data_IF_435074647297
#
_entry.id   IF_435074647297
#
_cell.length_a   1.000
_cell.length_b   1.000
_cell.length_c   1.000
_cell.angle_alpha   90.00
_cell.angle_beta   90.00
_cell.angle_gamma   90.00
#
_symmetry.space_group_name_H-M   'P 1'
#
loop_
_entity.id
_entity.type
_entity.pdbx_description
1 polymer ?
#
# COMPACT_ATOMS: atom_id res chain seq x y z
N UNK A 1 -13.98 4.69 -6.27
CA UNK A 1 -12.59 5.26 -7.05
C UNK A 1 -11.63 5.78 -6.54
N UNK A 2 -12.24 6.63 -6.12
CA UNK A 2 -11.56 8.46 -5.60
C UNK A 2 -10.56 7.91 -4.21
N UNK A 3 -11.63 6.89 -3.47
CA UNK A 3 -10.48 6.51 -2.23
C UNK A 3 -9.10 5.93 -2.57
N UNK A 4 -8.91 4.95 -3.48
CA UNK A 4 -8.16 4.04 -4.29
C UNK A 4 -7.40 4.86 -4.40
N UNK A 5 -7.61 6.29 -5.29
CA UNK A 5 -6.69 6.95 -5.89
C UNK A 5 -6.17 7.83 -4.75
N UNK A 6 -6.91 8.36 -3.89
CA UNK A 6 -6.27 9.12 -2.42
C UNK A 6 -5.14 8.35 -2.07
N UNK A 7 -5.71 6.75 -1.86
CA UNK A 7 -4.76 6.28 -1.10
C UNK A 7 -3.36 5.79 -1.89
N UNK A 8 -3.39 5.33 -3.32
CA UNK A 8 -2.02 5.39 -4.03
C UNK A 8 -1.35 6.67 -4.09
N UNK A 9 -2.04 8.04 -4.27
CA UNK A 9 -1.18 9.38 -4.26
C UNK A 9 -0.56 9.01 -2.71
N UNK A 10 -1.19 9.23 -1.39
CA UNK A 10 -0.48 9.03 -0.39
C UNK A 10 0.39 7.88 -0.11
N UNK A 11 0.17 6.93 -0.56
CA UNK A 11 1.38 5.62 -0.54
C UNK A 11 2.33 6.17 -1.83
N UNK A 12 2.34 6.66 -2.41
CA UNK A 12 3.84 7.59 -3.60
C UNK A 12 3.01 8.64 -4.11
N UNK A 13 3.57 9.65 -3.38
CA UNK A 13 3.53 11.08 -3.59
C UNK A 13 3.89 11.31 -5.32
N UNK A 14 5.31 10.73 -5.55
CA UNK A 14 5.86 10.84 -7.00
C UNK A 14 6.24 9.22 -8.02
N UNK A 15 6.10 9.21 -9.27
CA UNK A 15 5.73 8.14 -9.84
C UNK A 15 4.89 7.20 -9.21
N UNK A 16 3.44 7.02 -8.96
CA UNK A 16 2.65 6.43 -8.28
C UNK A 16 2.20 4.87 -9.36
N UNK A 17 2.07 5.44 -10.73
CA UNK A 17 1.62 4.37 -11.18
C UNK A 17 3.18 3.38 -11.52
N UNK A 18 3.95 3.63 -11.61
CA UNK A 18 5.61 2.67 -11.58
C UNK A 18 5.88 2.22 -10.45
N UNK A 19 5.13 2.79 -8.93
CA UNK A 19 5.55 2.44 -7.53
C UNK A 19 4.39 1.39 -7.74
N UNK A 20 3.07 1.32 -7.80
CA UNK A 20 2.44 0.58 -8.09
C UNK A 20 2.82 -0.86 -9.05
N UNK A 21 3.27 -0.88 -10.05
CA UNK A 21 3.49 -1.72 -11.12
C UNK A 21 5.11 -2.43 -10.52
N UNK A 22 5.99 -2.05 -9.71
CA UNK A 22 6.82 -2.45 -8.86
C UNK A 22 6.51 -3.03 -7.80
N UNK A 23 5.67 -2.83 -6.61
CA UNK A 23 5.03 -3.18 -5.81
C UNK A 23 3.80 -4.50 -5.97
N UNK A 24 3.54 -4.47 -7.17
CA UNK A 24 2.90 -5.76 -7.94
C UNK A 24 3.75 -6.81 -8.16
N UNK A 25 4.91 -6.50 -8.13
CA UNK A 25 5.79 -7.32 -8.97
C UNK A 25 5.11 -7.36 -10.55
N UNK A 26 4.43 -6.58 -11.64
CA UNK A 26 3.84 -5.94 -12.22
C UNK A 26 2.54 -6.75 -13.03
N UNK A 27 2.14 -7.41 -11.82
CA UNK A 27 0.69 -7.90 -11.86
C UNK A 27 -0.64 -6.70 -12.18
N UNK A 28 0.11 -5.16 -11.51
CA UNK A 28 -0.97 -4.17 -12.14
C UNK A 28 -0.09 -3.28 -12.90
N UNK A 29 -0.37 -3.24 -13.99
CA UNK A 29 0.30 -2.35 -14.94
C UNK A 29 0.22 -0.60 -15.02
N UNK A 30 1.43 -0.05 -14.74
CA UNK A 30 1.63 1.06 -14.75
C UNK A 30 0.57 2.32 -15.71
N UNK A 31 0.32 1.71 -17.11
CA UNK A 31 -0.48 2.18 -17.99
C UNK A 31 -1.80 2.16 -17.52
N UNK A 32 -2.00 1.14 -16.81
CA UNK A 32 -3.94 1.03 -16.04
C UNK A 32 -3.71 1.39 -14.50
N UNK A 33 -2.90 1.75 -14.00
CA UNK A 33 -2.59 2.76 -12.78
C UNK A 33 -3.20 4.14 -13.47
N UNK A 34 -2.34 4.88 -14.25
CA UNK A 34 -2.49 5.77 -14.61
C UNK A 34 -3.97 6.24 -15.80
N UNK A 35 -4.35 5.25 -16.06
CA UNK A 35 -6.18 5.59 -16.41
C UNK A 35 -6.66 5.52 -14.92
N UNK A 36 -6.71 4.79 -13.96
CA UNK A 36 -7.27 5.01 -12.49
C UNK A 36 -7.03 6.33 -12.50
N UNK A 37 -5.56 7.24 -11.86
CA UNK A 37 -5.26 7.97 -11.12
C UNK A 37 -6.11 9.30 -12.10
N UNK A 38 -7.07 9.05 -13.17
CA UNK A 38 -7.15 9.79 -14.33
C UNK A 38 -8.96 9.83 -14.35
N UNK A 39 -9.15 8.53 -13.41
CA UNK A 39 -10.74 8.62 -13.29
C UNK A 39 -11.57 7.57 -14.49
N UNK A 40 -10.64 7.43 -15.71
CA UNK A 40 -10.83 7.00 -16.92
C UNK A 40 -11.61 5.34 -16.64
N UNK A 41 -11.18 4.48 -15.68
CA UNK A 41 -11.57 3.68 -15.24
C UNK A 41 -11.46 2.58 -14.16
N UNK A 42 -12.07 1.75 -14.08
CA UNK A 42 -12.01 0.83 -12.06
C UNK A 42 -11.07 0.18 -12.66
N UNK A 43 -10.14 -0.90 -11.04
CA UNK A 43 -9.08 -1.72 -11.13
C UNK A 43 -10.63 -3.05 -10.95
N UNK A 44 -10.64 -3.59 -12.32
CA UNK A 44 -10.88 -5.21 -11.84
C UNK A 44 -10.80 -6.14 -10.56
N UNK A 45 -11.50 -6.63 -11.08
CA UNK A 45 -11.10 -7.86 -8.87
C UNK A 45 -9.90 -7.99 -8.72
N UNK A 46 -9.20 -8.81 -9.79
CA UNK A 46 -7.27 -9.18 -10.06
C UNK A 46 -6.87 -8.33 -9.48
N UNK A 47 -6.80 -7.16 -10.45
CA UNK A 47 -5.92 -5.51 -9.60
C UNK A 47 -6.43 -5.48 -8.10
N UNK A 48 -7.48 -5.62 -7.81
CA UNK A 48 -8.19 -5.14 -6.36
C UNK A 48 -7.35 -6.36 -5.42
N UNK A 49 -7.58 -7.95 -5.82
CA UNK A 49 -6.70 -8.61 -5.03
C UNK A 49 -5.39 -8.30 -5.14
N UNK A 50 -4.62 -8.27 -6.25
CA UNK A 50 -3.32 -7.88 -6.52
C UNK A 50 -3.07 -6.36 -5.58
N UNK A 51 -3.71 -5.58 -5.37
CA UNK A 51 -3.29 -4.25 -4.19
C UNK A 51 -3.47 -4.54 -2.85
N UNK A 52 -4.40 -5.50 -2.78
CA UNK A 52 -4.63 -5.80 -0.96
C UNK A 52 -3.47 -6.74 -1.07
N UNK A 53 -3.15 -7.72 -1.99
CA UNK A 53 -2.09 -8.66 -1.11
C UNK A 53 -0.26 -7.25 -1.44
N UNK A 54 -0.49 -6.39 -1.72
CA UNK A 54 1.08 -5.51 -2.20
C UNK A 54 0.27 -4.23 -0.71
N UNK A 55 -0.61 -4.27 -0.50
CA UNK A 55 -0.96 -2.90 0.70
C UNK A 55 -1.20 -3.55 2.30
N UNK A 56 -2.15 -4.60 1.57
CA UNK A 56 -2.36 -5.35 3.69
C UNK A 56 -3.63 -4.70 3.26
N UNK A 57 -4.09 -5.16 4.40
CA UNK A 57 -5.47 -4.76 5.31
C UNK A 57 -5.70 -2.63 5.37
N UNK A 58 -4.56 -2.27 5.54
CA UNK A 58 -4.82 -0.69 5.34
C UNK A 58 -5.60 -0.22 4.06
N UNK A 59 -4.76 -0.64 2.96
CA UNK A 59 -5.65 -0.40 1.89
C UNK A 59 -6.87 -1.13 1.54
N UNK A 60 -7.56 -1.92 1.93
CA UNK A 60 -8.85 -2.72 2.33
C UNK A 60 -9.86 -1.82 2.61
N UNK A 61 -9.54 -1.59 4.13
CA UNK A 61 -9.92 -0.50 4.63
C UNK A 61 -10.49 0.34 4.12
N UNK A 62 -9.56 1.40 3.50
CA UNK A 62 -9.84 2.67 3.18
C UNK A 62 -10.44 2.26 1.88
N UNK A 63 -10.67 1.51 1.00
CA UNK A 63 -11.23 1.45 -0.03
C UNK A 63 -13.00 0.96 0.45
N UNK A 64 -13.11 0.25 1.18
CA UNK A 64 -14.24 -0.74 1.71
C UNK A 64 -14.84 0.59 2.22
N UNK A 65 -14.69 1.03 3.15
CA UNK A 65 -15.10 2.19 3.71
C UNK A 65 -16.17 2.55 4.26
N UNK A 66 -16.77 1.24 5.08
CA UNK A 66 -17.62 0.51 5.86
C UNK A 66 -17.23 -0.66 6.35
N UNK A 67 -16.11 -0.50 7.10
CA UNK A 67 -15.40 -2.03 6.97
C UNK A 67 -15.64 -2.37 8.48
N UNK A 68 -15.72 -3.63 8.41
CA UNK A 68 -15.99 -4.25 9.87
C UNK A 68 -14.85 -3.88 10.96
N UNK A 69 -15.13 -3.81 12.20
CA UNK A 69 -14.36 -3.57 12.99
C UNK A 69 -13.66 -4.28 13.43
N UNK A 70 -13.22 -6.01 13.30
CA UNK A 70 -12.33 -6.60 13.49
C UNK A 70 -11.59 -6.30 12.10
N UNK A 71 -11.95 -6.04 10.53
CA UNK A 71 -11.05 -5.63 10.00
C UNK A 71 -9.93 -4.12 10.16
N UNK A 72 -10.67 -3.59 10.38
CA UNK A 72 -9.99 -2.10 11.21
C UNK A 72 -8.82 -2.57 12.30
N UNK A 73 -9.58 -3.06 13.30
CA UNK A 73 -8.41 -3.56 14.35
C UNK A 73 -7.19 -4.59 13.47
N UNK A 74 -7.53 -5.65 12.81
CA UNK A 74 -6.12 -6.05 11.52
C UNK A 74 -5.43 -5.18 11.03
N UNK A 75 -6.08 -4.12 10.61
CA UNK A 75 -5.24 -2.68 10.06
C UNK A 75 -4.86 -2.02 10.65
N UNK A 76 -5.22 -1.74 11.85
CA UNK A 76 -3.65 -0.95 12.81
C UNK A 76 -3.05 -2.06 13.68
N UNK A 77 -3.26 -3.21 13.73
CA UNK A 77 -2.50 -4.49 13.89
C UNK A 77 -1.18 -4.57 13.29
N UNK A 78 -1.58 -4.30 11.92
CA UNK A 78 -0.78 -4.49 10.69
C UNK A 78 0.03 -3.36 10.91
N UNK A 79 -0.46 -2.42 10.61
CA UNK A 79 0.44 -0.77 10.96
C UNK A 79 1.50 -0.93 11.72
N UNK A 80 1.20 -1.57 13.02
CA UNK A 80 2.30 -1.17 14.23
C UNK A 80 2.86 -2.40 13.47
N UNK A 81 2.54 -3.71 13.51
CA UNK A 81 3.95 -4.80 13.27
C UNK A 81 5.03 -3.82 12.06
N UNK A 82 4.71 -3.58 11.15
CA UNK A 82 5.55 -3.02 9.88
C UNK A 82 6.02 -1.63 10.74
N UNK A 83 5.99 -0.95 11.55
CA UNK A 83 6.52 0.00 12.04
C UNK A 83 7.34 -0.04 13.29
N UNK A 84 6.87 -1.10 14.09
CA UNK A 84 7.64 -2.07 15.01
C UNK A 84 9.38 -2.67 14.20
N UNK A 85 9.22 -3.57 13.02
CA UNK A 85 9.89 -3.60 12.05
C UNK A 85 10.92 -2.58 11.40
N UNK A 86 10.40 -1.41 11.26
CA UNK A 86 11.26 -0.63 10.77
C UNK A 86 11.72 0.13 12.11
N UNK A 87 11.40 0.01 13.20
CA UNK A 87 12.68 1.17 14.07
C UNK A 87 13.58 -0.51 14.17
N UNK A 88 13.22 -1.46 14.54
CA UNK A 88 14.13 -2.64 14.80
C UNK A 88 15.30 -2.76 13.32
N UNK A 89 14.91 -2.47 12.41
CA UNK A 89 16.08 -2.12 11.24
C UNK A 89 16.60 -1.24 11.34
N UNK A 90 16.20 0.26 11.65
CA UNK A 90 16.90 1.04 12.26
C UNK A 90 17.92 1.26 13.36
N UNK A 91 17.72 0.45 14.58
CA UNK A 91 18.66 0.30 15.66
C UNK A 91 19.39 -0.80 15.33
N UNK A 92 19.21 -1.45 14.31
CA UNK A 92 20.47 -2.86 13.92
C UNK A 92 21.09 -1.87 13.33
N UNK A 93 20.86 -0.67 12.12
CA UNK A 93 22.03 -0.16 11.34
C UNK A 93 22.85 0.77 12.15
N UNK A 94 22.37 1.56 13.23
CA UNK A 94 23.17 2.56 14.09
C UNK A 94 23.73 1.45 14.96
N UNK A 95 23.46 0.82 15.81
CA UNK A 95 24.06 -0.88 16.70
C UNK A 95 25.10 -1.01 15.79
N UNK A 96 24.93 -1.46 14.39
CA UNK A 96 26.70 -1.49 13.57
C UNK A 96 27.27 -1.16 13.16
N UNK A 97 26.99 0.26 13.25
CA UNK A 97 27.96 1.80 12.99
C UNK A 97 28.03 2.68 14.48
N UNK A 98 27.98 2.01 15.56
CA UNK A 98 28.89 2.40 16.69
C UNK A 98 29.68 1.42 17.44
N UNK A 99 30.05 0.00 16.58
CA UNK A 99 31.00 -0.40 17.22
C UNK A 99 32.26 -0.54 16.05
N UNK A 100 32.76 0.10 15.29
CA UNK A 100 33.45 0.43 14.35
C UNK A 100 34.30 1.56 14.78
#
# INVERSE_FOLDING_TARGET
>A
MERLVAYLLRAFPSKTAEAVEAITEGAVKSDRVRKWLQLQCAPDFLALLHLIRAFGADFLVCVIGDAPESLLEAAISERRARFLESVRKLEEEFGSSSSR
#
